data_IF_649224316471
#
_entry.id   IF_649224316471
#
_cell.length_a   1.000
_cell.length_b   1.000
_cell.length_c   1.000
_cell.angle_alpha   90.00
_cell.angle_beta   90.00
_cell.angle_gamma   90.00
#
_symmetry.space_group_name_H-M   'P 1'
#
loop_
_entity.id
_entity.type
_entity.pdbx_description
1 polymer ?
#
# COMPACT_ATOMS: atom_id res chain seq x y z
N UNK A 1 20.28 1.64 -5.51
CA UNK A 1 20.43 0.79 -3.70
C UNK A 1 18.68 1.10 -2.97
N UNK A 2 18.25 -0.33 -2.84
CA UNK A 2 16.94 -0.36 -2.73
C UNK A 2 16.36 0.29 -1.32
N UNK A 3 15.35 0.79 -0.93
CA UNK A 3 15.10 1.34 0.32
C UNK A 3 14.71 0.41 1.53
N UNK A 4 15.27 0.27 2.76
CA UNK A 4 14.44 -1.02 3.20
C UNK A 4 13.49 0.05 4.42
N UNK A 5 11.89 -0.11 4.05
CA UNK A 5 11.26 0.38 4.35
C UNK A 5 10.61 -0.38 5.99
N UNK A 6 11.08 -1.35 6.04
CA UNK A 6 11.05 -2.05 7.99
C UNK A 6 11.55 -1.75 8.35
N UNK A 7 13.10 -1.26 7.92
CA UNK A 7 14.15 -0.13 9.14
C UNK A 7 13.36 0.97 9.48
N UNK A 8 13.18 1.91 8.51
CA UNK A 8 12.46 3.49 8.17
C UNK A 8 11.32 3.15 9.21
N UNK A 9 10.01 2.51 8.73
CA UNK A 9 9.61 2.47 9.13
C UNK A 9 8.63 0.96 9.74
N UNK A 10 9.43 0.64 11.08
CA UNK A 10 8.85 -0.59 11.30
C UNK A 10 7.25 -0.35 11.67
N UNK A 11 6.89 -1.49 11.99
CA UNK A 11 5.04 -1.89 12.01
C UNK A 11 4.90 -1.00 12.82
N UNK A 12 5.37 -0.78 14.08
CA UNK A 12 4.50 -0.02 15.53
C UNK A 12 5.06 1.56 14.91
N UNK A 13 5.64 2.27 14.54
CA UNK A 13 5.65 3.47 14.03
C UNK A 13 4.31 3.40 12.82
N UNK A 14 4.38 2.65 11.95
CA UNK A 14 2.86 3.01 10.71
C UNK A 14 1.94 2.78 12.17
N UNK A 15 1.82 1.92 12.90
CA UNK A 15 0.38 2.18 13.84
C UNK A 15 0.19 3.14 14.38
N UNK A 16 1.10 3.51 14.76
CA UNK A 16 1.13 4.73 15.46
C UNK A 16 0.70 6.08 14.95
N UNK A 17 1.12 5.96 13.47
CA UNK A 17 0.76 7.31 12.51
C UNK A 17 -0.38 7.17 11.98
N UNK A 18 -0.83 6.02 11.44
CA UNK A 18 -2.03 5.80 11.17
C UNK A 18 -3.11 5.17 12.43
N UNK A 19 -2.88 5.71 13.47
CA UNK A 19 -3.61 5.69 14.68
C UNK A 19 -4.64 4.48 14.63
N UNK A 20 -3.74 3.23 14.48
CA UNK A 20 -4.60 1.98 14.56
C UNK A 20 -3.12 0.83 15.45
N UNK A 21 -3.92 -0.47 15.93
CA UNK A 21 -3.26 -0.93 16.67
C UNK A 21 -2.97 -2.51 15.73
N UNK A 22 -2.61 -2.37 14.22
CA UNK A 22 -2.94 -3.47 13.20
C UNK A 22 -2.40 -2.91 11.95
N UNK A 23 -0.62 -3.12 12.29
CA UNK A 23 0.33 -3.06 10.60
C UNK A 23 1.07 -4.00 10.83
N UNK A 24 1.08 -4.76 9.18
CA UNK A 24 2.06 -5.58 8.62
C UNK A 24 2.59 -5.45 7.46
N UNK A 25 3.84 -6.10 7.44
CA UNK A 25 4.47 -5.69 5.50
C UNK A 25 4.09 -7.26 5.32
N UNK A 26 3.46 -7.39 3.81
CA UNK A 26 2.76 -8.23 3.05
C UNK A 26 3.88 -9.02 1.94
N UNK A 27 3.77 -9.95 1.26
CA UNK A 27 4.81 -10.39 0.25
C UNK A 27 4.13 -9.77 -0.90
N UNK A 28 5.18 -9.00 -1.78
CA UNK A 28 4.81 -8.12 -2.40
C UNK A 28 4.91 -8.79 -4.23
N UNK A 29 4.48 -10.18 -3.72
CA UNK A 29 4.12 -10.83 -5.36
C UNK A 29 3.13 -11.04 -5.11
N UNK A 30 1.92 -10.19 -4.21
CA UNK A 30 0.61 -10.41 -4.32
C UNK A 30 -0.08 -9.57 -5.40
N UNK A 31 -0.68 -10.55 -6.43
CA UNK A 31 -1.44 -9.30 -7.22
C UNK A 31 -2.24 -7.97 -7.03
N UNK A 32 -2.46 -7.04 -7.70
CA UNK A 32 -2.75 -5.62 -7.14
C UNK A 32 -3.03 -5.10 -8.19
N UNK A 33 -3.79 -4.24 -8.65
CA UNK A 33 -4.33 -3.28 -9.44
C UNK A 33 -4.74 -2.10 -9.12
N UNK A 34 -4.67 -1.21 -10.41
CA UNK A 34 -5.46 0.27 -9.87
C UNK A 34 -6.62 0.20 -10.20
N UNK A 35 -7.49 0.79 -9.74
CA UNK A 35 -8.87 1.01 -10.24
C UNK A 35 -8.84 2.12 -11.46
N UNK A 36 -9.54 1.98 -12.99
CA UNK A 36 -9.92 3.27 -13.71
C UNK A 36 -11.30 3.26 -13.62
N UNK A 37 -11.53 4.94 -14.13
CA UNK A 37 -12.67 5.36 -14.47
C UNK A 37 -12.20 5.03 -15.79
N UNK A 38 -14.50 4.81 -16.62
CA UNK A 38 -15.65 4.64 -15.67
C UNK A 38 -15.49 3.07 -15.07
N UNK A 39 -14.54 2.20 -16.24
CA UNK A 39 -14.43 0.64 -15.57
C UNK A 39 -13.08 -0.06 -16.34
N UNK A 40 -12.67 -0.83 -15.61
CA UNK A 40 -11.82 -1.27 -15.76
C UNK A 40 -10.63 -1.56 -14.49
N UNK A 41 -9.09 -2.00 -14.98
CA UNK A 41 -8.23 -1.94 -14.11
C UNK A 41 -6.88 -2.01 -15.31
N UNK A 42 -5.68 -1.62 -13.60
CA UNK A 42 -4.01 -1.44 -14.69
C UNK A 42 -3.49 -2.02 -13.28
N UNK A 43 -3.16 -3.46 -14.06
CA UNK A 43 -2.09 -4.22 -13.13
C UNK A 43 -0.56 -3.49 -12.49
N UNK A 44 -0.52 -3.08 -11.03
CA UNK A 44 0.58 -2.62 -10.47
C UNK A 44 1.78 -3.67 -9.66
N UNK A 45 2.80 -3.79 -10.29
CA UNK A 45 3.67 -4.69 -9.62
C UNK A 45 4.15 -4.21 -8.49
N UNK A 46 4.09 -4.41 -7.88
CA UNK A 46 4.70 -4.31 -5.84
C UNK A 46 5.52 -4.23 -5.66
N UNK A 47 6.63 -3.41 -5.30
CA UNK A 47 7.44 -3.53 -4.40
C UNK A 47 7.55 -3.98 -3.08
N UNK A 48 6.11 -3.36 -2.43
CA UNK A 48 6.51 -3.01 -0.55
C UNK A 48 5.19 -3.21 -0.86
N UNK A 49 3.93 -3.99 0.29
CA UNK A 49 2.33 -3.72 0.10
C UNK A 49 2.66 -4.06 1.91
N UNK A 50 1.64 -3.29 2.24
CA UNK A 50 1.46 -2.61 4.11
C UNK A 50 0.11 -2.97 4.51
N UNK A 51 -0.11 -3.78 5.09
CA UNK A 51 -2.04 -3.99 5.86
C UNK A 51 -1.88 -3.18 6.54
N UNK A 52 -3.21 -2.38 6.57
CA UNK A 52 -2.81 -1.51 8.07
C UNK A 52 -4.18 -0.92 8.40
N UNK A 53 -5.10 -1.16 9.22
CA UNK A 53 -6.41 -0.95 9.75
C UNK A 53 -7.27 -1.27 8.75
N UNK A 54 -7.60 -2.37 8.10
CA UNK A 54 -8.04 -2.93 7.10
C UNK A 54 -8.08 -2.62 5.94
N UNK A 55 -6.82 -1.57 5.95
CA UNK A 55 -6.55 -1.09 4.08
C UNK A 55 -5.51 -1.65 4.00
N UNK A 56 -4.67 -1.35 2.61
CA UNK A 56 -3.64 -1.91 1.88
C UNK A 56 -2.89 -0.39 1.53
N UNK A 57 -1.77 -0.41 1.57
CA UNK A 57 -0.88 0.48 1.15
C UNK A 57 0.55 -0.42 0.29
N UNK A 58 0.68 0.11 -1.11
CA UNK A 58 1.56 -0.21 -2.21
C UNK A 58 2.07 0.76 -2.84
N UNK A 59 3.96 0.32 -2.76
CA UNK A 59 4.69 0.81 -3.17
C UNK A 59 5.04 0.49 -4.93
N UNK A 60 4.85 0.92 -5.32
CA UNK A 60 4.73 0.36 -7.27
C UNK A 60 6.48 0.36 -7.61
N UNK A 61 6.90 -0.95 -7.91
CA UNK A 61 8.24 -0.98 -8.16
C UNK A 61 8.09 -0.12 -9.71
N UNK A 62 7.45 0.07 -10.43
CA UNK A 62 7.72 0.92 -11.53
C UNK A 62 7.76 2.33 -11.36
N UNK A 63 7.60 2.87 -10.11
CA UNK A 63 7.67 4.46 -9.66
C UNK A 63 7.33 4.40 -8.49
N UNK A 64 9.03 4.17 -7.73
CA UNK A 64 9.23 4.34 -6.21
C UNK A 64 8.71 5.58 -6.21
N UNK A 65 8.84 5.44 -4.45
CA UNK A 65 8.27 7.00 -3.94
C UNK A 65 6.55 7.08 -4.01
N UNK A 66 5.79 6.64 -4.70
CA UNK A 66 4.72 6.83 -5.28
C UNK A 66 3.69 5.52 -4.23
N UNK A 67 2.65 5.85 -3.36
CA UNK A 67 2.43 4.91 -2.76
C UNK A 67 0.39 5.19 -2.88
N UNK A 68 -0.19 3.91 -2.90
CA UNK A 68 -1.56 3.63 -3.60
C UNK A 68 -1.81 2.63 -2.74
N UNK A 69 -3.47 3.55 -2.07
CA UNK A 69 -4.20 2.80 -0.77
C UNK A 69 -5.53 1.98 -1.72
N UNK A 70 -5.28 0.68 -1.03
CA UNK A 70 -6.80 0.00 -1.44
C UNK A 70 -7.38 -0.80 -0.57
N UNK A 71 -8.10 -1.44 -1.02
CA UNK A 71 -8.36 -2.58 -0.24
C UNK A 71 -8.70 -3.90 -1.07
N UNK A 72 -8.45 -5.02 -0.05
CA UNK A 72 -8.89 -6.61 -0.48
C UNK A 72 -10.36 -7.32 -1.05
N UNK A 73 -10.26 -7.44 -2.24
CA UNK A 73 -11.69 -7.47 -2.80
C UNK A 73 -12.33 -8.81 -2.19
N UNK A 74 -13.21 -9.41 -2.45
CA UNK A 74 -13.99 -10.73 -2.21
C UNK A 74 -13.19 -12.06 -2.93
N UNK A 75 -12.72 -11.74 -4.20
CA UNK A 75 -11.84 -12.69 -4.90
C UNK A 75 -10.49 -12.89 -4.34
N UNK A 76 -10.37 -11.94 -3.56
CA UNK A 76 -8.16 -11.96 -3.14
C UNK A 76 -7.74 -10.69 -3.38
N UNK A 77 -7.79 -9.87 -5.04
CA UNK A 77 -7.21 -9.36 -5.60
C UNK A 77 -7.11 -8.14 -4.39
N UNK A 78 -6.23 -6.90 -4.87
CA UNK A 78 -5.97 -5.50 -3.77
C UNK A 78 -5.93 -4.92 -5.13
N UNK A 79 -6.77 -4.08 -4.86
CA UNK A 79 -7.59 -3.00 -5.82
C UNK A 79 -7.72 -1.26 -5.17
N UNK A 80 -6.69 -0.52 -5.53
CA UNK A 80 -6.39 1.00 -5.14
C UNK A 80 -7.38 1.82 -5.72
N UNK A 81 -7.15 2.81 -5.08
CA UNK A 81 -8.06 4.05 -5.55
C UNK A 81 -7.34 5.43 -5.76
N UNK A 82 -6.61 5.60 -4.42
CA UNK A 82 -6.15 6.45 -4.36
C UNK A 82 -4.09 6.43 -4.45
N UNK A 83 -3.38 7.64 -4.57
CA UNK A 83 -2.17 8.16 -5.05
C UNK A 83 -1.75 8.99 -3.86
N UNK A 84 -0.12 8.28 -2.87
CA UNK A 84 0.27 9.63 -2.51
C UNK A 84 1.49 9.31 -2.19
N UNK A 85 2.33 10.57 -2.48
CA UNK A 85 3.84 10.92 -2.90
C UNK A 85 4.90 10.65 -1.75
N UNK A 86 4.44 10.00 -0.65
CA UNK A 86 4.60 9.33 0.47
C UNK A 86 4.11 8.61 1.15
N UNK A 87 4.75 7.94 1.98
CA UNK A 87 4.43 6.93 3.13
C UNK A 87 3.76 7.63 4.36
N UNK A 88 3.94 8.48 4.72
CA UNK A 88 3.52 9.36 5.89
C UNK A 88 2.07 9.88 5.63
N UNK A 89 2.14 10.69 4.20
CA UNK A 89 0.84 11.13 3.92
C UNK A 89 -0.47 10.16 3.65
N UNK A 90 0.18 9.10 2.92
CA UNK A 90 -0.99 7.56 2.55
C UNK A 90 -1.49 7.25 4.32
N UNK A 91 -0.63 7.22 5.61
CA UNK A 91 -0.90 6.91 6.57
C UNK A 91 -1.90 7.52 7.17
N UNK A 92 -1.53 9.65 6.92
CA UNK A 92 -2.51 9.61 7.61
C UNK A 92 -3.88 10.23 7.02
N UNK A 93 -4.13 10.03 5.96
CA UNK A 93 -5.16 9.54 4.79
C UNK A 93 -5.93 8.50 5.34
N UNK A 94 -5.41 7.64 6.32
CA UNK A 94 -6.23 6.28 6.30
C UNK A 94 -7.68 6.64 7.13
#
# INVERSE_FOLDING_TARGET
MERDWQTEWPTERIATVAQTDDAKYLDPSEFVRMALAPTGYEPIVARTIIEVGGLFLVESADDPDNWYMGQRLSDGVLECWGQYGDLASALRSL
#
